data_IF_783944035378
#
_entry.id   IF_783944035378
#
_cell.length_a   1.000
_cell.length_b   1.000
_cell.length_c   1.000
_cell.angle_alpha   90.00
_cell.angle_beta   90.00
_cell.angle_gamma   90.00
#
_symmetry.space_group_name_H-M   'P 1'
#
loop_
_entity.id
_entity.type
_entity.pdbx_description
1 polymer ?
#
# COMPACT_ATOMS: atom_id res chain seq x y z
N UNK A 1 18.17 16.20 -3.28
CA UNK A 1 18.82 14.71 -3.91
C UNK A 1 17.84 14.32 -4.85
N UNK A 2 18.26 13.82 -5.96
CA UNK A 2 17.61 13.18 -6.67
C UNK A 2 16.71 11.75 -6.62
N UNK A 3 15.82 11.38 -7.27
CA UNK A 3 15.31 9.76 -7.04
C UNK A 3 16.28 8.45 -6.85
N UNK A 4 16.14 7.98 -5.66
CA UNK A 4 16.36 6.62 -5.74
C UNK A 4 16.41 5.68 -6.71
N UNK A 5 17.33 5.30 -7.93
CA UNK A 5 17.20 4.42 -8.67
C UNK A 5 17.10 3.09 -7.96
N UNK A 6 17.52 2.69 -7.03
CA UNK A 6 17.77 1.16 -6.15
C UNK A 6 16.52 0.70 -6.01
N UNK A 7 15.22 1.77 -5.60
CA UNK A 7 13.83 1.31 -5.76
C UNK A 7 12.90 1.48 -6.60
N UNK A 8 12.82 -0.23 -7.43
CA UNK A 8 12.09 -0.29 -8.48
C UNK A 8 10.74 -0.78 -8.02
N UNK A 9 10.39 -1.16 -7.30
CA UNK A 9 8.95 -1.84 -6.50
C UNK A 9 8.81 -1.37 -5.46
N UNK A 10 7.15 -0.52 -5.12
CA UNK A 10 6.74 -0.35 -3.36
C UNK A 10 5.88 -1.07 -3.09
N UNK A 11 5.27 -1.48 -2.26
CA UNK A 11 4.07 -2.18 -1.40
C UNK A 11 3.22 -0.64 -0.16
N UNK A 12 2.26 -0.47 -0.93
CA UNK A 12 1.59 0.22 -0.27
C UNK A 12 0.64 -0.36 0.70
N UNK A 13 0.41 -0.11 1.79
CA UNK A 13 0.06 -0.48 2.95
C UNK A 13 -1.49 0.06 3.08
N UNK A 14 -2.68 -0.11 2.57
CA UNK A 14 -3.92 0.52 2.77
C UNK A 14 -4.53 0.79 4.07
N UNK A 15 -5.64 1.38 4.36
CA UNK A 15 -6.59 1.64 5.65
C UNK A 15 -7.34 0.65 6.22
N UNK A 16 -7.26 -0.03 5.15
CA UNK A 16 -9.17 -1.15 5.46
C UNK A 16 -10.31 -0.19 5.52
N UNK A 17 -11.54 -0.68 6.12
CA UNK A 17 -12.37 -0.25 6.15
C UNK A 17 -12.63 0.97 6.75
N UNK A 18 -13.64 1.65 6.45
CA UNK A 18 -13.75 3.55 6.71
C UNK A 18 -14.56 3.41 8.31
N UNK A 19 -13.55 3.48 9.34
CA UNK A 19 -14.01 3.60 10.79
C UNK A 19 -14.00 5.41 11.16
N UNK A 20 -14.81 5.27 12.44
CA UNK A 20 -14.89 6.75 12.86
C UNK A 20 -13.77 7.14 12.72
N UNK A 21 -13.00 8.49 12.43
CA UNK A 21 -11.31 8.83 13.13
C UNK A 21 -10.12 8.53 12.04
N UNK A 22 -10.61 7.12 11.35
CA UNK A 22 -9.75 6.79 10.01
C UNK A 22 -10.89 6.34 9.15
N UNK A 23 -10.60 7.41 7.80
CA UNK A 23 -11.79 7.30 6.67
C UNK A 23 -11.28 7.55 5.29
N UNK A 24 -12.10 8.19 4.65
CA UNK A 24 -11.36 8.85 3.25
C UNK A 24 -10.42 9.57 2.88
N UNK A 25 -9.86 9.86 3.54
CA UNK A 25 -8.61 10.62 3.54
C UNK A 25 -7.77 9.82 3.06
N UNK A 26 -7.59 8.35 3.31
CA UNK A 26 -6.56 7.20 3.17
C UNK A 26 -6.82 6.73 2.04
N UNK A 27 -7.73 7.08 1.16
CA UNK A 27 -8.15 6.60 0.03
C UNK A 27 -7.57 7.44 -0.95
N UNK A 28 -7.83 9.03 -0.82
CA UNK A 28 -7.31 10.07 -1.33
C UNK A 28 -5.68 9.91 -1.71
N UNK A 29 -5.13 10.16 0.22
CA UNK A 29 -3.68 9.83 -0.34
C UNK A 29 -2.95 8.52 -0.23
N UNK A 30 -3.53 7.19 -0.52
CA UNK A 30 -2.97 5.93 -1.16
C UNK A 30 -3.11 6.19 -2.49
N UNK A 31 -4.43 6.92 -2.74
CA UNK A 31 -4.35 7.00 -4.88
C UNK A 31 -3.36 8.23 -4.92
N UNK A 32 -2.64 9.24 -4.04
CA UNK A 32 -1.68 10.09 -4.78
C UNK A 32 -0.82 9.08 -4.56
N UNK A 33 -0.17 8.68 -3.99
CA UNK A 33 0.83 7.56 -3.64
C UNK A 33 1.14 6.52 -4.50
N UNK A 34 0.38 6.01 -4.77
CA UNK A 34 0.51 5.10 -6.00
C UNK A 34 0.50 5.89 -7.19
N UNK A 35 0.07 6.89 -7.66
CA UNK A 35 0.11 7.54 -9.00
C UNK A 35 1.50 8.33 -8.93
N UNK A 36 1.73 9.23 -7.62
CA UNK A 36 3.42 9.43 -8.27
C UNK A 36 4.27 8.81 -8.34
N UNK A 37 3.94 7.66 -7.25
CA UNK A 37 5.76 6.22 -7.66
C UNK A 37 5.47 5.57 -9.22
N UNK A 38 3.82 5.39 -10.03
CA UNK A 38 3.92 5.27 -11.29
C UNK A 38 4.36 6.30 -12.29
N UNK A 39 4.25 7.17 -12.07
CA UNK A 39 4.74 8.58 -12.98
C UNK A 39 6.26 8.43 -12.81
N UNK A 40 6.77 8.19 -11.59
CA UNK A 40 8.51 8.22 -11.67
C UNK A 40 8.95 6.49 -12.06
N UNK A 41 8.23 6.29 -12.39
CA UNK A 41 8.35 4.33 -13.13
C UNK A 41 8.61 3.32 -12.23
N UNK A 42 8.08 3.36 -10.73
CA UNK A 42 8.32 2.64 -9.86
C UNK A 42 7.39 1.44 -9.75
N UNK A 43 7.24 0.28 -9.91
CA UNK A 43 6.11 -0.78 -9.32
C UNK A 43 5.29 -0.85 -8.45
N UNK A 44 4.18 -0.42 -8.53
CA UNK A 44 3.60 -0.37 -6.88
C UNK A 44 2.49 -1.69 -7.19
N UNK A 45 2.72 -2.38 -5.87
CA UNK A 45 2.06 -3.31 -5.35
C UNK A 45 1.12 -2.53 -4.07
N UNK A 46 -0.71 -2.87 -3.67
CA UNK A 46 -0.85 -1.92 -3.14
C UNK A 46 -2.13 -3.29 -2.63
N UNK A 47 -2.34 -3.28 -1.09
CA UNK A 47 -3.14 -3.99 -0.46
C UNK A 47 -3.80 -3.18 0.45
N UNK A 48 -5.31 -3.57 -0.14
CA UNK A 48 -6.45 -2.65 1.18
C UNK A 48 -7.18 -3.66 1.15
N UNK A 49 -8.46 -3.90 2.14
CA UNK A 49 -9.21 -4.86 2.45
C UNK A 49 -10.65 -4.35 1.79
N UNK A 50 -10.75 -2.79 1.89
CA UNK A 50 -11.93 -1.94 1.67
C UNK A 50 -12.12 -1.67 -0.27
N UNK A 51 -12.94 -2.71 -0.59
CA UNK A 51 -13.16 -2.76 -1.87
C UNK A 51 -13.76 -1.34 -2.49
N UNK A 52 -14.56 -0.27 -1.62
CA UNK A 52 -15.26 0.90 -1.85
C UNK A 52 -14.25 1.90 -2.29
N UNK A 53 -12.79 1.64 -2.80
CA UNK A 53 -11.36 3.18 -2.67
C UNK A 53 -11.14 3.44 -3.99
N UNK A 54 -10.79 3.83 -4.68
CA UNK A 54 -10.11 4.42 -5.81
C UNK A 54 -8.59 3.64 -5.86
N UNK A 55 -7.93 3.80 -5.09
CA UNK A 55 -6.75 3.23 -5.18
C UNK A 55 -6.90 1.89 -4.89
N UNK A 56 -8.06 1.11 -4.96
CA UNK A 56 -8.22 -0.26 -5.44
C UNK A 56 -8.52 -0.97 -6.67
N UNK A 57 -8.71 0.52 -7.56
CA UNK A 57 -8.88 0.50 -9.11
C UNK A 57 -7.90 -0.20 -9.43
N UNK A 58 -8.15 -1.47 -10.48
CA UNK A 58 -7.09 -1.87 -10.95
C UNK A 58 -5.88 -1.04 -12.13
N UNK A 59 -6.35 -0.09 -12.41
CA UNK A 59 -6.03 1.29 -12.94
C UNK A 59 -4.69 1.90 -12.32
N UNK A 60 -4.68 1.98 -11.02
CA UNK A 60 -4.04 2.45 -10.16
C UNK A 60 -2.64 1.91 -9.30
N UNK A 61 -2.62 0.74 -9.64
CA UNK A 61 -1.59 -0.01 -8.88
C UNK A 61 -1.08 -1.13 -10.14
N UNK A 62 0.23 -1.43 -10.41
CA UNK A 62 0.44 -2.59 -11.20
C UNK A 62 -0.41 -4.31 -10.51
N UNK A 63 -0.57 -3.78 -9.23
CA UNK A 63 -0.72 -5.16 -8.70
C UNK A 63 -1.78 -5.36 -7.03
N UNK A 64 -3.24 -5.25 -7.17
CA UNK A 64 -3.90 -4.99 -6.48
C UNK A 64 -4.46 -5.96 -5.98
N UNK A 65 -4.10 -6.16 -4.21
CA UNK A 65 -4.87 -7.06 -3.15
C UNK A 65 -5.92 -6.65 -1.99
N UNK A 66 -6.94 -7.40 -2.77
CA UNK A 66 -8.03 -7.17 -1.96
C UNK A 66 -7.99 -8.02 -0.90
N UNK A 67 -7.23 -7.59 0.22
CA UNK A 67 -7.07 -9.27 1.02
C UNK A 67 -7.26 -8.87 2.76
N UNK A 68 -7.48 -8.73 3.59
CA UNK A 68 -7.38 -8.70 5.02
C UNK A 68 -6.16 -7.92 5.70
N UNK A 69 -5.96 -6.98 6.19
CA UNK A 69 -4.69 -6.63 6.54
C UNK A 69 -4.06 -6.98 8.05
N UNK A 70 -3.29 -8.18 7.63
CA UNK A 70 -3.15 -9.36 8.29
C UNK A 70 -1.66 -9.18 7.82
N UNK A 71 -0.65 -9.77 9.09
CA UNK A 71 0.80 -10.24 8.73
C UNK A 71 0.72 -11.56 7.77
N UNK A 72 -0.20 -12.04 7.82
CA UNK A 72 0.01 -13.35 6.62
C UNK A 72 -0.20 -12.96 5.29
N UNK A 73 -0.89 -12.18 5.23
CA UNK A 73 -1.63 -11.14 3.71
C UNK A 73 -0.28 -10.36 3.62
N UNK A 74 0.43 -9.84 4.39
CA UNK A 74 1.79 -9.09 4.51
C UNK A 74 2.96 -10.19 3.60
N UNK A 75 2.80 -11.00 3.98
CA UNK A 75 3.90 -12.52 4.09
C UNK A 75 3.53 -12.79 2.38
N UNK A 76 2.66 -13.09 2.58
CA UNK A 76 1.45 -13.86 1.32
C UNK A 76 2.49 -13.54 -0.15
N UNK A 77 2.30 -11.24 0.23
CA UNK A 77 2.23 -10.82 -0.83
C UNK A 77 4.30 -10.53 -1.25
N UNK A 78 5.06 -10.42 0.16
CA UNK A 78 6.21 -10.61 -0.25
C UNK A 78 6.75 -11.67 -0.94
N UNK A 79 6.38 -13.18 -0.27
CA UNK A 79 6.42 -14.17 -0.83
C UNK A 79 6.34 -14.14 -2.70
N UNK A 80 5.17 -13.48 -3.06
CA UNK A 80 4.45 -13.94 -4.40
C UNK A 80 5.57 -12.61 -4.89
N UNK A 81 6.32 -11.62 -4.50
CA UNK A 81 6.73 -10.29 -4.96
C UNK A 81 8.21 -10.17 -4.34
N UNK A 82 8.52 -9.88 -5.39
CA UNK A 82 10.00 -9.15 -4.79
C UNK A 82 9.99 -7.59 -4.85
N UNK A 83 9.94 -7.23 -3.06
CA UNK A 83 9.52 -5.75 -3.23
C UNK A 83 10.54 -5.07 -2.99
N UNK A 84 10.77 -3.85 -2.86
CA UNK A 84 12.09 -3.44 -2.79
C UNK A 84 12.00 -2.29 -1.39
N UNK A 85 10.67 -1.88 -1.42
CA UNK A 85 10.63 -1.23 0.11
C UNK A 85 8.91 -1.07 0.27
N UNK A 86 8.56 -0.58 1.62
CA UNK A 86 7.09 -0.67 1.83
C UNK A 86 6.89 0.59 2.65
N UNK A 87 5.89 1.05 2.09
CA UNK A 87 5.29 2.43 2.75
C UNK A 87 4.21 2.36 3.23
N UNK A 88 4.49 2.15 4.50
CA UNK A 88 3.47 2.36 5.74
C UNK A 88 2.45 3.58 6.15
N UNK A 89 2.77 4.82 5.51
CA UNK A 89 2.57 6.13 5.90
C UNK A 89 1.38 6.93 5.20
N UNK A 90 0.46 5.31 4.28
CA UNK A 90 -1.07 6.30 2.99
C UNK A 90 -1.94 5.53 3.92
N UNK A 91 -1.54 4.99 4.88
CA UNK A 91 -2.95 3.92 5.55
C UNK A 91 -3.38 3.76 6.98
N UNK A 92 -2.64 5.20 7.81
CA UNK A 92 -3.32 5.80 8.87
C UNK A 92 -2.62 4.53 9.78
N UNK A 93 -3.52 4.22 10.75
CA UNK A 93 -2.68 3.58 12.66
C UNK A 93 -2.78 1.95 12.00
N UNK A 94 -3.59 1.81 11.20
CA UNK A 94 -3.71 0.28 10.73
C UNK A 94 -2.74 -0.47 9.88
N UNK A 95 -2.43 1.06 8.94
CA UNK A 95 -0.69 0.66 8.13
C UNK A 95 0.14 0.49 9.10
N UNK A 96 0.24 1.52 9.61
CA UNK A 96 1.90 1.71 11.02
C UNK A 96 1.97 0.56 12.11
N UNK A 97 0.45 0.21 12.22
CA UNK A 97 0.49 -0.94 13.23
C UNK A 97 0.72 -2.32 12.93
N UNK A 98 0.21 -2.62 11.92
CA UNK A 98 0.88 -3.64 11.14
C UNK A 98 1.72 -4.15 10.27
N UNK A 99 2.62 -3.09 9.82
CA UNK A 99 3.79 -2.84 9.35
C UNK A 99 5.02 -3.17 10.71
N UNK A 100 4.80 -2.00 11.77
CA UNK A 100 5.45 -2.64 12.92
C UNK A 100 5.16 -4.16 13.36
N UNK A 101 4.05 -4.75 13.35
CA UNK A 101 3.62 -6.01 14.07
C UNK A 101 4.57 -7.28 13.21
N UNK A 102 5.15 -6.60 11.88
CA UNK A 102 5.78 -7.41 10.38
C UNK A 102 7.15 -7.07 11.01
N UNK A 103 8.01 -6.34 11.33
CA UNK A 103 9.35 -5.82 11.49
C UNK A 103 9.80 -6.68 12.62
N UNK A 104 8.56 -6.83 14.10
CA UNK A 104 8.98 -7.54 14.89
C UNK A 104 9.30 -9.22 14.85
#
# INVERSE_FOLDING_TARGET
MPKDNSIKSVLIVGSGPIVIGQACEFDYSGSQAARSLREEGIKVILINSNPATIMTDPMMADKVYLLPLTVESIEQILEENQIDAVLPTMGGQTALNLCKEVDD
#
